data_IF_180653107362
#
_entry.id   IF_180653107362
#
_cell.length_a   1.000
_cell.length_b   1.000
_cell.length_c   1.000
_cell.angle_alpha   90.00
_cell.angle_beta   90.00
_cell.angle_gamma   90.00
#
_symmetry.space_group_name_H-M   'P 1'
#
loop_
_entity.id
_entity.type
_entity.pdbx_description
1 polymer ?
#
# COMPACT_ATOMS: atom_id res chain seq x y z
N UNK A 1 -5.91 -5.42 -46.06
CA UNK A 1 -5.30 -4.42 -47.31
C UNK A 1 -3.94 -4.22 -46.72
N UNK A 2 -3.62 -4.30 -45.26
CA UNK A 2 -2.25 -4.05 -44.67
C UNK A 2 -1.58 -5.41 -43.99
N UNK A 3 -2.23 -6.57 -44.57
CA UNK A 3 -1.38 -7.76 -43.80
C UNK A 3 0.03 -7.74 -44.72
N UNK A 4 0.92 -8.37 -43.85
CA UNK A 4 0.66 -8.70 -42.58
C UNK A 4 0.98 -7.85 -41.73
N UNK A 5 0.04 -7.65 -40.43
CA UNK A 5 0.18 -6.42 -39.31
C UNK A 5 -0.35 -6.92 -38.12
N UNK A 6 0.06 -6.09 -36.72
CA UNK A 6 -0.67 -6.32 -35.76
C UNK A 6 -0.99 -5.84 -35.39
N UNK A 7 -2.48 -5.84 -34.17
CA UNK A 7 -3.78 -4.50 -34.50
C UNK A 7 -3.70 -4.49 -32.94
N UNK A 8 -3.53 -3.70 -32.60
CA UNK A 8 -3.76 -3.20 -30.93
C UNK A 8 -4.91 -2.93 -30.68
N UNK A 9 -5.62 -3.07 -29.76
CA UNK A 9 -6.57 -2.66 -29.17
C UNK A 9 -6.85 -2.46 -27.92
N UNK A 10 -6.70 -0.85 -27.41
CA UNK A 10 -6.23 -1.31 -25.86
C UNK A 10 -7.87 -0.35 -24.74
N UNK A 11 -8.03 -0.82 -24.40
CA UNK A 11 -9.50 -0.46 -23.39
C UNK A 11 -10.40 -1.63 -23.31
N UNK A 12 -10.37 -2.80 -24.41
CA UNK A 12 -11.28 -3.17 -24.71
C UNK A 12 -12.92 -3.58 -24.48
N UNK A 13 -12.80 -3.18 -22.91
CA UNK A 13 -14.32 -3.35 -22.31
C UNK A 13 -14.78 -2.37 -22.43
N UNK A 14 -14.31 -0.94 -23.12
CA UNK A 14 -15.09 0.09 -23.57
C UNK A 14 -16.63 -0.35 -24.63
N UNK A 15 -15.90 -1.35 -25.42
CA UNK A 15 -16.78 -2.21 -25.82
C UNK A 15 -17.11 -3.39 -26.08
N UNK A 16 -16.46 -4.27 -25.52
CA UNK A 16 -16.75 -5.83 -25.26
C UNK A 16 -17.47 -6.31 -23.84
N UNK A 17 -18.24 -5.40 -23.48
CA UNK A 17 -18.81 -5.49 -22.02
C UNK A 17 -19.89 -6.49 -22.21
N UNK A 18 -20.00 -7.56 -20.90
CA UNK A 18 -21.19 -8.40 -21.03
C UNK A 18 -22.37 -7.71 -21.06
N UNK A 19 -23.56 -8.22 -21.81
CA UNK A 19 -24.99 -7.63 -22.14
C UNK A 19 -25.47 -7.51 -20.33
N UNK A 20 -25.65 -6.36 -19.71
CA UNK A 20 -26.67 -5.71 -19.03
C UNK A 20 -28.04 -6.24 -18.97
N UNK A 21 -28.78 -6.97 -18.39
CA UNK A 21 -30.46 -6.09 -18.59
C UNK A 21 -31.30 -5.06 -17.87
N UNK A 22 -30.00 -4.09 -17.90
CA UNK A 22 -30.91 -2.46 -17.71
C UNK A 22 -31.81 -1.74 -19.27
N UNK A 23 -32.73 -1.27 -18.69
CA UNK A 23 -33.76 -0.58 -19.94
C UNK A 23 -33.09 0.65 -19.73
N UNK A 24 -32.17 0.89 -21.16
CA UNK A 24 -31.29 2.54 -21.22
C UNK A 24 -30.66 2.61 -22.66
N UNK A 25 -31.50 3.43 -23.77
CA UNK A 25 -31.33 3.62 -25.02
C UNK A 25 -29.82 3.78 -25.44
N UNK A 26 -28.58 3.45 -24.54
CA UNK A 26 -27.61 3.89 -24.96
C UNK A 26 -26.74 2.32 -25.49
N UNK A 27 -27.19 1.07 -24.81
CA UNK A 27 -26.49 -0.14 -25.21
C UNK A 27 -26.45 -0.35 -26.81
N UNK A 28 -27.41 -0.50 -27.12
CA UNK A 28 -27.64 -0.64 -28.77
C UNK A 28 -26.34 -0.31 -29.90
N UNK A 29 -25.55 0.84 -29.81
CA UNK A 29 -24.61 0.67 -30.37
C UNK A 29 -23.41 0.42 -29.97
N UNK A 30 -23.27 0.01 -28.73
CA UNK A 30 -22.00 -0.91 -28.22
C UNK A 30 -22.52 -2.29 -28.47
N UNK A 31 -23.33 -2.76 -28.53
CA UNK A 31 -23.62 -3.89 -28.86
C UNK A 31 -23.61 -4.08 -30.22
N UNK A 32 -23.88 -3.36 -31.19
CA UNK A 32 -23.73 -2.99 -32.67
C UNK A 32 -21.83 -3.39 -33.29
N UNK A 33 -21.40 -2.47 -32.13
CA UNK A 33 -19.72 -2.34 -32.45
C UNK A 33 -19.24 -3.98 -31.68
N UNK A 34 -19.64 -4.50 -30.60
CA UNK A 34 -19.58 -5.99 -30.37
C UNK A 34 -19.36 -6.88 -31.08
N UNK A 35 -20.85 -6.90 -31.76
CA UNK A 35 -21.30 -7.88 -32.73
C UNK A 35 -20.18 -7.32 -34.01
N UNK A 36 -20.09 -6.26 -34.19
CA UNK A 36 -19.46 -5.94 -35.70
C UNK A 36 -17.75 -6.64 -35.67
N UNK A 37 -17.62 -6.42 -34.35
CA UNK A 37 -16.32 -6.50 -33.92
C UNK A 37 -15.69 -8.43 -34.06
N UNK A 38 -16.71 -9.28 -33.27
CA UNK A 38 -16.89 -10.64 -33.46
C UNK A 38 -16.56 -10.75 -34.97
N UNK A 39 -17.99 -10.26 -35.70
CA UNK A 39 -17.76 -10.68 -37.25
C UNK A 39 -16.63 -10.49 -37.71
N UNK A 40 -15.95 -9.62 -37.67
CA UNK A 40 -14.66 -9.24 -38.16
C UNK A 40 -13.60 -10.29 -37.64
N UNK A 41 -13.35 -10.65 -36.40
CA UNK A 41 -12.45 -11.16 -36.44
C UNK A 41 -12.65 -12.88 -36.35
N UNK A 42 -14.00 -13.04 -36.41
CA UNK A 42 -14.45 -14.61 -37.10
C UNK A 42 -14.00 -14.71 -38.91
N UNK A 43 -14.31 -13.81 -39.57
CA UNK A 43 -13.73 -13.51 -40.82
C UNK A 43 -12.50 -13.64 -41.18
N UNK A 44 -11.42 -13.15 -40.36
CA UNK A 44 -9.94 -13.24 -40.53
C UNK A 44 -9.62 -14.91 -40.73
N UNK A 45 -9.37 -15.23 -42.08
CA UNK A 45 -8.65 -16.79 -42.38
C UNK A 45 -7.40 -17.30 -41.58
N UNK A 46 -7.50 -18.36 -41.22
CA UNK A 46 -6.65 -19.11 -40.50
C UNK A 46 -5.07 -18.65 -41.43
N UNK A 47 -4.98 -18.01 -41.91
CA UNK A 47 -3.01 -17.59 -42.72
C UNK A 47 -3.12 -15.93 -43.25
N UNK A 48 -3.80 -15.21 -42.71
CA UNK A 48 -3.74 -13.51 -43.55
C UNK A 48 -2.69 -13.01 -42.39
N UNK A 49 -1.91 -13.37 -41.96
CA UNK A 49 -0.63 -12.98 -41.06
C UNK A 49 -1.39 -11.41 -40.33
N UNK A 50 -2.60 -11.73 -39.87
CA UNK A 50 -2.84 -10.98 -39.02
C UNK A 50 -3.22 -11.10 -37.16
N UNK A 51 -2.84 -10.54 -35.95
CA UNK A 51 -2.49 -10.92 -34.58
C UNK A 51 -3.51 -9.63 -34.47
N UNK A 52 -4.30 -10.15 -33.86
CA UNK A 52 -5.04 -8.80 -32.98
C UNK A 52 -4.53 -9.21 -31.57
N UNK A 53 -4.01 -8.09 -30.66
CA UNK A 53 -3.75 -7.86 -29.69
C UNK A 53 -4.83 -6.77 -28.74
N UNK A 54 -5.42 -7.43 -27.58
CA UNK A 54 -6.62 -6.49 -26.79
C UNK A 54 -5.80 -6.23 -25.36
N UNK A 55 -6.25 -5.25 -24.68
CA UNK A 55 -5.74 -4.77 -23.10
C UNK A 55 -7.07 -4.77 -22.80
N UNK A 56 -7.26 -4.87 -21.54
CA UNK A 56 -7.61 -4.43 -20.25
C UNK A 56 -7.65 -4.94 -18.85
N UNK A 57 -7.84 -3.56 -17.99
CA UNK A 57 -8.34 -3.74 -16.81
C UNK A 57 -9.07 -4.46 -16.14
N UNK A 58 -10.10 -5.00 -16.80
CA UNK A 58 -11.26 -5.39 -16.04
C UNK A 58 -12.24 -6.64 -17.02
N UNK A 59 -11.27 -7.68 -16.90
CA UNK A 59 -11.35 -8.83 -17.42
C UNK A 59 -12.52 -9.55 -17.11
N UNK A 60 -12.90 -9.33 -16.12
CA UNK A 60 -14.31 -9.72 -15.52
C UNK A 60 -15.56 -9.15 -15.93
N UNK A 61 -15.77 -8.03 -16.82
CA UNK A 61 -16.76 -7.72 -17.12
C UNK A 61 -16.89 -7.96 -18.55
N UNK A 62 -15.91 -8.44 -19.69
CA UNK A 62 -16.00 -8.94 -20.56
C UNK A 62 -16.77 -10.05 -21.21
N UNK A 63 -17.41 -9.77 -22.40
CA UNK A 63 -18.31 -10.85 -22.84
C UNK A 63 -17.39 -12.19 -23.19
N UNK A 64 -18.06 -13.10 -22.42
CA UNK A 64 -17.16 -14.58 -22.59
C UNK A 64 -17.25 -14.75 -24.58
N UNK A 65 -18.54 -14.33 -25.29
CA UNK A 65 -18.16 -14.74 -26.59
C UNK A 65 -17.23 -13.84 -27.27
N UNK A 66 -15.95 -13.22 -26.82
CA UNK A 66 -15.01 -12.64 -27.48
C UNK A 66 -13.46 -13.96 -26.72
N UNK A 67 -13.74 -14.01 -25.72
CA UNK A 67 -12.84 -14.95 -25.50
C UNK A 67 -12.87 -16.52 -25.92
N UNK A 68 -13.88 -17.02 -26.53
CA UNK A 68 -14.04 -17.73 -27.24
C UNK A 68 -12.62 -18.29 -28.14
N UNK A 69 -12.16 -19.81 -28.24
CA UNK A 69 -11.50 -19.85 -28.85
C UNK A 69 -11.51 -19.67 -30.82
N UNK A 70 -10.62 -19.34 -30.88
CA UNK A 70 -11.09 -18.89 -32.55
C UNK A 70 -10.60 -17.12 -32.83
N UNK A 71 -10.89 -16.71 -31.64
CA UNK A 71 -11.24 -15.01 -31.16
C UNK A 71 -9.50 -14.65 -31.02
N UNK A 72 -9.61 -14.43 -28.98
CA UNK A 72 -8.51 -14.00 -27.93
C UNK A 72 -8.35 -15.62 -27.37
N UNK A 73 -7.53 -16.54 -27.81
CA UNK A 73 -7.27 -17.80 -27.38
C UNK A 73 -6.09 -17.98 -26.40
N UNK A 74 -5.62 -16.51 -26.30
CA UNK A 74 -4.65 -16.15 -25.19
C UNK A 74 -4.93 -15.08 -24.02
N UNK A 75 -4.77 -15.39 -22.67
CA UNK A 75 -4.82 -14.41 -21.97
C UNK A 75 -3.79 -14.69 -20.82
N UNK A 76 -3.39 -13.19 -21.16
CA UNK A 76 -1.66 -13.21 -20.33
C UNK A 76 -2.57 -11.94 -19.51
N UNK A 77 -1.88 -12.69 -18.15
CA UNK A 77 -1.99 -11.70 -17.17
C UNK A 77 -1.09 -10.95 -17.08
N UNK A 78 -0.74 -9.68 -16.29
CA UNK A 78 0.12 -8.57 -16.33
C UNK A 78 0.72 -7.93 -14.83
N UNK A 79 0.81 -8.82 -13.62
CA UNK A 79 1.08 -8.72 -13.15
C UNK A 79 1.85 -7.60 -12.13
N UNK A 80 1.98 -7.00 -11.07
CA UNK A 80 3.26 -6.01 -10.43
C UNK A 80 4.60 -6.49 -10.83
N UNK A 81 5.25 -5.48 -11.59
CA UNK A 81 6.64 -6.12 -11.91
C UNK A 81 7.28 -6.44 -10.28
N UNK A 82 8.05 -7.57 -10.37
CA UNK A 82 9.00 -8.05 -9.69
C UNK A 82 10.38 -7.03 -8.97
N UNK A 83 11.13 -7.19 -8.44
CA UNK A 83 12.89 -6.08 -8.68
C UNK A 83 12.90 -5.81 -9.58
N UNK A 84 13.95 -7.12 -10.19
CA UNK A 84 14.28 -7.36 -11.24
C UNK A 84 13.63 -6.37 -12.42
N UNK A 85 12.13 -6.68 -12.64
CA UNK A 85 11.20 -6.22 -13.06
C UNK A 85 11.33 -4.34 -13.43
N UNK A 86 11.09 -3.93 -11.97
CA UNK A 86 11.27 -2.78 -11.57
C UNK A 86 12.65 -1.60 -12.30
N UNK A 87 13.66 -2.60 -11.87
CA UNK A 87 15.08 -1.88 -11.78
C UNK A 87 15.03 -1.86 -13.69
N UNK A 88 14.46 -2.78 -14.49
CA UNK A 88 14.25 -2.38 -16.21
C UNK A 88 13.23 -1.79 -15.97
N UNK A 89 12.01 -1.08 -15.71
CA UNK A 89 11.44 0.00 -15.92
C UNK A 89 12.51 0.98 -15.83
N UNK A 90 13.02 1.02 -14.38
CA UNK A 90 13.59 2.40 -14.15
C UNK A 90 14.37 3.03 -15.06
N UNK A 91 15.28 1.43 -15.38
CA UNK A 91 16.28 2.18 -16.56
C UNK A 91 15.86 2.40 -17.75
N UNK A 92 14.21 1.97 -18.26
CA UNK A 92 13.76 2.76 -19.79
C UNK A 92 13.42 4.27 -18.95
N UNK A 93 12.99 4.87 -17.92
CA UNK A 93 12.04 6.27 -17.89
C UNK A 93 13.24 7.33 -17.43
N UNK A 94 14.60 6.65 -17.10
CA UNK A 94 15.97 6.90 -16.89
C UNK A 94 16.87 8.03 -18.23
N UNK A 95 16.26 7.00 -19.41
CA UNK A 95 16.89 6.84 -20.97
C UNK A 95 17.09 8.39 -21.04
N UNK A 96 16.40 9.54 -20.79
CA UNK A 96 16.68 10.89 -21.24
C UNK A 96 16.56 11.45 -19.80
N UNK A 97 17.03 11.02 -18.40
CA UNK A 97 17.33 12.04 -17.68
C UNK A 97 18.88 12.09 -17.34
N UNK A 98 19.03 12.97 -17.03
CA UNK A 98 20.73 12.59 -16.43
C UNK A 98 20.75 12.22 -15.02
N UNK A 99 21.11 11.03 -14.96
CA UNK A 99 21.55 10.89 -13.36
C UNK A 99 22.58 11.02 -12.78
N UNK A 100 23.18 10.98 -11.41
CA UNK A 100 23.86 11.11 -10.69
C UNK A 100 25.02 9.69 -10.05
N UNK A 101 26.10 10.34 -10.14
CA UNK A 101 27.03 8.80 -9.95
C UNK A 101 26.67 8.15 -8.07
N UNK A 102 26.07 8.85 -7.89
CA UNK A 102 25.29 8.28 -6.58
C UNK A 102 23.74 7.68 -6.85
N UNK A 103 23.43 7.66 -7.75
CA UNK A 103 22.23 6.79 -8.08
C UNK A 103 22.09 5.33 -8.10
N UNK A 104 21.60 4.91 -7.56
CA UNK A 104 21.37 3.20 -7.75
C UNK A 104 20.24 2.90 -8.05
N UNK A 105 19.92 2.25 -8.89
CA UNK A 105 18.61 2.26 -9.56
C UNK A 105 18.31 0.65 -9.16
N UNK A 106 18.86 -0.03 -8.54
CA UNK A 106 18.82 -1.46 -7.78
C UNK A 106 17.85 -1.33 -6.50
N UNK A 107 18.79 -0.44 -5.92
CA UNK A 107 18.51 0.19 -4.38
C UNK A 107 16.85 0.42 -4.27
N UNK A 108 16.37 1.09 -5.44
CA UNK A 108 14.86 2.41 -5.69
C UNK A 108 14.15 1.09 -6.15
N UNK A 109 14.51 -0.10 -6.94
CA UNK A 109 14.06 -1.09 -7.21
C UNK A 109 13.12 -1.83 -6.00
N UNK A 110 14.35 -1.87 -5.06
CA UNK A 110 14.10 -2.75 -3.94
C UNK A 110 13.23 -2.44 -3.03
N UNK A 111 13.18 -0.66 -2.84
CA UNK A 111 12.25 -0.14 -1.99
C UNK A 111 11.43 0.33 -2.54
N UNK A 112 10.88 0.38 -4.08
CA UNK A 112 9.35 0.47 -4.60
C UNK A 112 8.51 -0.72 -4.84
N UNK A 113 8.68 -1.89 -3.92
CA UNK A 113 7.95 -3.09 -3.81
C UNK A 113 6.38 -2.48 -3.82
N UNK A 114 6.00 -3.67 -4.60
CA UNK A 114 4.30 -2.89 -5.40
C UNK A 114 3.97 -1.45 -6.19
N UNK A 115 4.95 -0.92 -6.81
CA UNK A 115 4.70 0.03 -7.80
C UNK A 115 4.33 -0.82 -9.09
N UNK A 116 3.53 0.01 -9.96
CA UNK A 116 3.32 -0.21 -11.15
C UNK A 116 4.44 0.87 -11.93
N UNK A 117 4.20 -0.21 -13.20
CA UNK A 117 5.21 1.25 -14.36
C UNK A 117 4.38 2.62 -14.34
N UNK A 118 3.70 3.00 -14.31
CA UNK A 118 3.02 3.88 -14.40
C UNK A 118 3.92 4.94 -12.76
N UNK A 119 3.80 3.91 -11.81
CA UNK A 119 4.22 4.86 -10.59
C UNK A 119 5.19 4.92 -10.72
N UNK A 120 6.51 4.11 -11.30
CA UNK A 120 7.53 4.22 -11.12
C UNK A 120 8.41 5.38 -12.19
N UNK A 121 7.62 5.55 -13.31
CA UNK A 121 7.65 7.25 -14.27
C UNK A 121 7.27 7.96 -12.95
N UNK A 122 6.02 7.95 -12.78
CA UNK A 122 5.80 8.81 -11.64
C UNK A 122 6.92 9.61 -10.88
N UNK A 123 7.51 8.25 -10.19
CA UNK A 123 8.71 8.75 -9.60
C UNK A 123 9.55 9.08 -10.18
N UNK A 124 10.24 8.77 -11.30
CA UNK A 124 11.30 9.18 -12.27
C UNK A 124 10.75 11.04 -12.23
N UNK A 125 9.52 10.98 -12.68
CA UNK A 125 9.24 12.30 -13.20
C UNK A 125 9.32 13.18 -12.38
N UNK A 126 8.76 12.98 -10.80
CA UNK A 126 8.74 13.75 -10.10
C UNK A 126 10.34 14.47 -9.56
N UNK A 127 10.74 13.09 -9.18
CA UNK A 127 12.63 13.23 -9.16
C UNK A 127 13.32 15.05 -10.30
N UNK A 128 13.10 14.78 -11.33
CA UNK A 128 13.43 15.04 -12.29
C UNK A 128 13.25 16.60 -11.98
N UNK A 129 11.76 16.85 -11.57
CA UNK A 129 11.14 17.83 -11.75
C UNK A 129 11.58 18.96 -10.09
N UNK A 130 12.05 17.89 -9.19
CA UNK A 130 12.49 18.33 -7.88
C UNK A 130 14.34 18.85 -8.37
N UNK A 131 14.77 18.04 -9.06
CA UNK A 131 15.80 18.95 -9.60
C UNK A 131 16.26 19.91 -10.41
N UNK A 132 15.14 20.00 -11.11
CA UNK A 132 15.15 21.55 -12.03
C UNK A 132 14.79 22.12 -11.34
N UNK A 133 13.69 22.36 -10.18
CA UNK A 133 13.79 23.44 -8.94
C UNK A 133 14.79 23.73 -8.40
N UNK A 134 15.83 23.02 -8.06
CA UNK A 134 16.84 23.81 -7.63
C UNK A 134 17.82 24.06 -8.80
N UNK A 135 17.77 24.14 -9.93
CA UNK A 135 18.23 24.54 -10.40
C UNK A 135 19.47 23.62 -10.99
N UNK A 136 19.56 22.25 -10.98
CA UNK A 136 20.39 20.80 -10.95
C UNK A 136 20.37 20.73 -12.13
N UNK A 137 21.15 19.72 -13.06
CA UNK A 137 21.88 19.08 -14.06
C UNK A 137 21.40 18.22 -13.93
N UNK A 138 22.05 16.72 -13.08
CA UNK A 138 21.80 15.57 -13.00
C UNK A 138 20.94 14.98 -11.20
N UNK A 139 19.53 14.28 -11.27
CA UNK A 139 18.83 13.82 -10.33
C UNK A 139 19.95 13.15 -9.47
N UNK A 140 20.07 13.24 -8.05
CA UNK A 140 20.71 12.59 -7.02
C UNK A 140 20.00 11.03 -6.50
N UNK A 141 20.12 10.58 -5.88
CA UNK A 141 19.39 9.67 -5.18
C UNK A 141 18.71 10.27 -3.76
N UNK A 142 19.03 11.45 -3.23
CA UNK A 142 18.13 12.31 -2.61
C UNK A 142 16.86 12.84 -2.99
N UNK A 143 17.20 13.20 -4.16
CA UNK A 143 16.10 13.42 -5.11
C UNK A 143 14.49 12.30 -5.66
N UNK A 144 15.21 11.45 -5.78
CA UNK A 144 14.54 10.31 -5.85
C UNK A 144 13.54 9.38 -4.28
N UNK A 145 14.10 9.78 -3.65
CA UNK A 145 14.05 9.37 -2.01
C UNK A 145 12.77 10.67 -1.42
N UNK A 146 13.15 11.70 -2.12
CA UNK A 146 11.88 13.10 -1.96
C UNK A 146 10.84 12.81 -2.60
N UNK A 147 10.88 12.01 -3.80
CA UNK A 147 10.20 12.05 -4.93
C UNK A 147 9.11 10.87 -4.44
N UNK A 148 10.02 9.62 -3.81
CA UNK A 148 9.46 8.38 -3.34
C UNK A 148 8.23 8.78 -2.69
N UNK A 149 8.59 9.72 -1.07
CA UNK A 149 7.61 10.05 -0.31
C UNK A 149 6.74 10.78 -0.92
N UNK A 150 6.67 12.01 -1.89
CA UNK A 150 5.85 12.65 -2.47
C UNK A 150 4.47 11.44 -3.18
N UNK A 151 4.78 10.68 -4.22
CA UNK A 151 4.26 9.62 -4.89
C UNK A 151 3.42 8.69 -3.79
N UNK A 152 4.10 8.19 -3.05
CA UNK A 152 3.51 7.56 -1.75
C UNK A 152 2.71 7.52 -0.87
N UNK A 153 3.55 9.13 -0.09
CA UNK A 153 2.38 9.07 0.71
C UNK A 153 2.03 10.71 0.52
N UNK A 154 1.73 11.53 -0.35
CA UNK A 154 1.61 12.84 -0.72
C UNK A 154 2.51 14.13 -0.83
N UNK A 155 2.33 14.97 -1.34
CA UNK A 155 3.01 16.14 -1.20
C UNK A 155 2.98 16.41 0.44
N UNK A 156 4.31 17.28 1.08
CA UNK A 156 4.57 18.06 2.46
C UNK A 156 3.75 18.94 2.42
N UNK A 157 2.58 19.36 3.07
CA UNK A 157 1.97 21.12 3.41
C UNK A 157 2.73 21.45 4.77
N UNK A 158 4.73 22.25 3.98
CA UNK A 158 5.30 23.15 5.16
C UNK A 158 4.03 24.96 5.37
N UNK A 159 3.25 24.41 5.07
CA UNK A 159 2.53 26.09 4.71
C UNK A 159 1.28 26.34 6.10
N UNK A 160 1.16 24.90 6.37
CA UNK A 160 0.09 24.97 7.70
C UNK A 160 0.82 25.05 8.87
N UNK A 161 -0.02 25.77 9.65
CA UNK A 161 0.11 26.31 11.30
C UNK A 161 -0.19 25.90 11.56
N UNK A 162 0.82 24.97 12.52
CA UNK A 162 0.23 24.14 13.63
C UNK A 162 0.35 24.22 14.67
N UNK A 163 0.06 23.85 15.77
CA UNK A 163 0.02 24.54 17.55
C UNK A 163 1.19 23.90 17.74
N UNK A 164 1.85 23.77 19.13
CA UNK A 164 3.12 23.42 19.54
C UNK A 164 2.38 22.49 20.01
N UNK A 165 0.91 22.24 20.46
CA UNK A 165 0.18 20.97 21.02
C UNK A 165 -0.04 19.67 20.20
N UNK A 166 -0.21 20.37 19.37
CA UNK A 166 -0.70 18.96 17.93
C UNK A 166 0.59 18.23 17.26
N UNK A 167 1.40 19.74 17.67
CA UNK A 167 2.76 19.12 16.42
C UNK A 167 3.70 17.63 17.71
N UNK A 168 3.52 18.11 19.24
CA UNK A 168 3.34 17.35 19.98
C UNK A 168 2.96 15.83 20.54
N UNK A 169 1.90 16.13 19.89
CA UNK A 169 0.49 14.85 19.75
C UNK A 169 1.27 13.89 18.52
N UNK A 170 1.12 14.66 17.88
CA UNK A 170 1.74 14.11 16.03
C UNK A 170 3.16 13.12 16.37
N UNK A 171 3.89 13.96 17.22
CA UNK A 171 5.28 13.20 17.50
C UNK A 171 5.25 11.94 18.31
N UNK A 172 4.85 11.91 19.23
CA UNK A 172 4.38 10.82 19.83
C UNK A 172 3.33 9.97 19.34
N UNK A 173 2.60 10.12 18.84
CA UNK A 173 1.61 8.78 17.53
C UNK A 173 2.72 8.32 16.60
N UNK A 174 3.60 9.54 16.01
CA UNK A 174 4.20 8.66 14.77
C UNK A 174 5.45 7.66 15.75
N UNK A 175 6.29 8.09 16.83
CA UNK A 175 6.93 7.22 17.80
C UNK A 175 6.26 6.50 17.94
N UNK A 176 5.18 6.01 18.52
CA UNK A 176 4.42 5.08 18.73
C UNK A 176 4.63 3.88 17.67
N UNK A 177 4.31 4.03 16.55
CA UNK A 177 4.61 3.62 15.00
C UNK A 177 5.65 2.96 15.09
N UNK A 178 6.89 4.28 15.28
CA UNK A 178 7.97 3.53 14.60
C UNK A 178 8.74 2.72 15.40
N UNK A 179 8.47 2.89 16.96
CA UNK A 179 8.98 2.06 17.93
C UNK A 179 8.22 0.47 17.18
N UNK A 180 7.10 0.14 17.23
CA UNK A 180 6.34 -1.42 16.94
C UNK A 180 7.33 -1.79 15.85
N UNK A 181 7.60 -0.94 14.09
CA UNK A 181 8.50 -0.87 13.10
C UNK A 181 9.76 -1.75 13.19
N UNK A 182 10.21 -1.31 14.47
CA UNK A 182 11.67 -1.33 14.73
C UNK A 182 11.33 -2.58 15.70
N UNK A 183 11.14 -2.92 16.71
CA UNK A 183 10.55 -3.97 17.05
C UNK A 183 10.87 -5.48 16.81
N UNK A 184 8.97 -5.44 16.04
CA UNK A 184 8.66 -6.09 15.47
C UNK A 184 9.72 -6.84 14.21
N UNK A 185 9.58 -8.13 14.04
CA UNK A 185 10.81 -9.03 13.08
C UNK A 185 10.05 -8.63 11.55
N UNK A 186 9.13 -8.87 11.72
CA UNK A 186 8.44 -9.49 9.91
C UNK A 186 7.42 -7.92 9.60
N UNK A 187 7.85 -6.29 10.03
CA UNK A 187 6.88 -5.41 9.21
C UNK A 187 7.86 -4.47 8.22
N UNK A 188 9.36 -4.94 9.40
CA UNK A 188 10.26 -4.16 8.02
C UNK A 188 10.97 -3.15 8.64
N UNK A 189 12.56 -2.34 8.66
CA UNK A 189 12.68 -1.24 9.64
C UNK A 189 12.27 -0.08 9.34
N UNK A 190 12.25 0.81 10.17
CA UNK A 190 11.97 2.34 9.68
C UNK A 190 12.89 3.23 8.75
N UNK A 191 12.12 3.41 7.95
CA UNK A 191 12.97 4.28 6.74
C UNK A 191 12.83 5.57 7.38
N UNK A 192 11.94 6.45 7.43
CA UNK A 192 11.71 7.59 8.05
C UNK A 192 10.03 7.77 8.97
N UNK A 193 10.62 9.23 9.72
CA UNK A 193 9.55 9.17 10.90
C UNK A 193 9.63 10.94 10.57
N UNK A 194 8.03 11.21 10.38
CA UNK A 194 8.15 12.85 9.83
C UNK A 194 6.69 12.83 10.66
N UNK A 195 6.53 14.43 11.44
CA UNK A 195 5.30 15.21 11.49
C UNK A 195 5.24 15.92 11.08
N UNK A 196 5.65 16.45 9.54
CA UNK A 196 4.94 17.57 8.14
C UNK A 196 4.02 16.93 7.93
N UNK A 197 2.85 17.62 7.70
CA UNK A 197 1.45 17.22 7.39
C UNK A 197 1.92 16.62 5.38
N UNK A 198 0.79 15.59 4.69
CA UNK A 198 0.58 15.66 3.68
C UNK A 198 -0.49 15.98 2.96
N UNK A 199 -0.60 15.80 1.79
CA UNK A 199 -1.49 16.03 1.05
C UNK A 199 -2.92 15.55 1.24
N UNK A 200 -3.04 14.13 1.47
CA UNK A 200 -3.33 13.31 1.98
C UNK A 200 -4.35 14.05 3.64
N UNK A 201 -4.13 14.66 3.91
CA UNK A 201 -4.98 14.70 5.24
C UNK A 201 -4.19 13.86 6.76
N UNK A 202 -3.03 13.47 6.47
CA UNK A 202 -2.28 13.10 7.78
C UNK A 202 -1.77 14.28 8.40
N UNK A 203 -1.27 13.88 9.57
CA UNK A 203 -0.31 15.31 10.46
C UNK A 203 0.86 14.63 10.20
N UNK A 204 1.05 13.29 10.24
CA UNK A 204 2.21 13.24 9.63
C UNK A 204 2.57 11.67 9.42
N UNK A 205 3.60 11.16 9.58
CA UNK A 205 3.93 9.54 8.62
C UNK A 205 5.36 8.66 9.38
N UNK A 206 4.40 7.42 9.19
CA UNK A 206 5.97 6.90 9.64
C UNK A 206 5.97 5.69 8.25
N UNK A 207 6.97 5.33 7.69
CA UNK A 207 7.18 4.85 6.51
C UNK A 207 8.17 3.62 6.70
N UNK A 208 8.29 2.54 6.49
CA UNK A 208 8.87 1.36 6.52
C UNK A 208 9.54 1.10 5.25
N UNK A 209 10.40 0.87 5.14
CA UNK A 209 11.24 0.49 4.28
C UNK A 209 11.29 -1.33 3.98
N UNK A 210 10.69 -1.62 2.83
CA UNK A 210 10.87 -2.83 2.30
C UNK A 210 11.86 -3.26 1.42
N UNK A 211 12.74 -4.27 2.59
CA UNK A 211 13.49 -5.05 1.68
C UNK A 211 13.84 -6.23 0.95
N UNK A 212 12.57 -6.91 0.39
CA UNK A 212 12.06 -7.74 0.02
C UNK A 212 10.38 -7.89 -0.88
N UNK A 213 10.66 -8.25 -1.92
CA UNK A 213 8.96 -8.59 -2.26
C UNK A 213 8.54 -10.05 -1.70
N UNK A 214 7.54 -10.00 -0.88
CA UNK A 214 6.66 -10.74 -0.21
C UNK A 214 5.51 -11.99 -1.08
N UNK A 215 5.60 -12.80 -1.63
CA UNK A 215 4.63 -13.73 -2.30
C UNK A 215 3.47 -13.82 -0.97
N UNK A 216 3.80 -14.39 0.14
CA UNK A 216 2.65 -14.77 1.62
C UNK A 216 2.83 -13.63 2.17
N UNK A 217 1.70 -12.96 2.80
CA UNK A 217 1.32 -12.74 4.14
C UNK A 217 0.85 -13.51 5.47
N UNK A 218 1.96 -13.95 6.13
CA UNK A 218 1.90 -14.88 7.22
C UNK A 218 0.59 -14.44 8.35
N UNK A 219 -0.02 -15.17 9.00
CA UNK A 219 -0.85 -15.01 10.24
C UNK A 219 -0.04 -14.37 11.06
N UNK A 220 1.37 -13.91 11.58
CA UNK A 220 2.13 -13.68 12.44
C UNK A 220 2.69 -12.03 11.69
N UNK A 221 2.87 -12.06 10.85
CA UNK A 221 2.97 -10.67 10.08
C UNK A 221 1.69 -10.12 10.05
N UNK A 222 0.56 -10.69 9.52
CA UNK A 222 -0.36 -9.91 10.09
C UNK A 222 -1.01 -9.03 11.33
N UNK A 223 -1.07 -9.77 12.17
CA UNK A 223 -0.99 -9.85 13.97
C UNK A 223 0.13 -8.25 13.86
N UNK A 224 1.51 -8.46 13.38
CA UNK A 224 2.59 -7.32 13.85
C UNK A 224 1.95 -6.13 12.93
N UNK A 225 1.11 -6.39 11.66
CA UNK A 225 0.66 -4.83 11.32
C UNK A 225 -0.27 -4.24 12.16
N UNK A 226 -1.04 -5.18 12.49
CA UNK A 226 -2.25 -5.13 13.29
C UNK A 226 -1.50 -3.83 14.46
N UNK A 227 -0.75 -4.16 15.46
CA UNK A 227 -0.20 -3.90 16.31
C UNK A 227 0.79 -2.99 15.83
N UNK A 228 1.56 -2.34 14.70
CA UNK A 228 1.86 -1.57 14.00
C UNK A 228 0.64 0.05 14.23
N UNK A 229 -0.30 -0.39 13.52
CA UNK A 229 -1.09 0.40 13.06
C UNK A 229 -2.17 1.17 14.58
N UNK A 230 -2.04 0.04 15.59
CA UNK A 230 -2.27 0.14 16.82
C UNK A 230 -1.43 1.69 17.57
N UNK A 231 -0.12 1.20 17.13
CA UNK A 231 0.90 2.03 17.91
C UNK A 231 0.51 3.94 18.18
N UNK A 232 0.20 4.26 17.19
CA UNK A 232 -0.03 5.80 17.40
C UNK A 232 -1.18 5.86 18.48
N UNK A 233 -2.18 5.17 18.46
CA UNK A 233 -3.23 5.59 19.55
C UNK A 233 -3.01 4.41 20.70
N UNK A 234 -1.87 3.95 21.15
CA UNK A 234 -1.23 3.82 22.18
C UNK A 234 -0.23 4.68 22.46
N UNK A 235 0.34 5.11 21.77
CA UNK A 235 1.37 6.09 22.48
C UNK A 235 0.35 7.61 23.34
N UNK A 236 -0.72 8.16 22.05
CA UNK A 236 -1.37 9.30 22.77
C UNK A 236 -1.99 8.67 23.86
N UNK A 237 -2.17 7.25 24.15
CA UNK A 237 -3.33 7.11 25.70
C UNK A 237 -1.68 6.68 26.38
N UNK A 238 -1.44 6.82 26.54
CA UNK A 238 -0.01 6.25 27.64
C UNK A 238 0.47 7.89 28.01
N UNK A 239 0.82 8.84 26.91
CA UNK A 239 1.71 9.92 27.41
C UNK A 239 0.51 10.75 28.15
N UNK A 240 -1.02 11.20 27.17
CA UNK A 240 -1.86 12.38 27.52
C UNK A 240 -2.77 12.05 28.08
N UNK A 241 -2.85 10.57 28.49
CA UNK A 241 -4.11 10.17 28.96
C UNK A 241 -5.69 10.29 28.41
N UNK A 242 -5.21 10.52 27.22
CA UNK A 242 -6.49 11.07 26.71
C UNK A 242 -5.98 11.13 25.17
N UNK A 243 -6.87 10.79 23.86
CA UNK A 243 -7.04 10.32 23.02
C UNK A 243 -7.54 11.56 21.77
N UNK A 244 -7.11 11.13 20.56
CA UNK A 244 -7.72 12.60 19.48
C UNK A 244 -8.30 10.94 18.38
N UNK A 245 -8.63 12.27 16.88
CA UNK A 245 -9.06 11.48 16.06
C UNK A 245 -8.16 11.02 15.24
N UNK A 246 -6.85 11.53 15.59
CA UNK A 246 -6.05 10.84 14.83
C UNK A 246 -5.65 9.67 13.83
N UNK A 247 -5.93 8.84 14.88
CA UNK A 247 -5.84 7.48 14.56
C UNK A 247 -7.06 6.79 14.05
N UNK A 248 -7.49 7.64 13.29
CA UNK A 248 -9.24 7.09 13.09
C UNK A 248 -8.58 6.06 11.48
N UNK A 249 -8.10 6.46 10.87
CA UNK A 249 -7.25 5.69 9.76
C UNK A 249 -6.76 3.92 9.97
N UNK A 250 -5.83 4.62 10.95
CA UNK A 250 -5.07 3.28 11.47
C UNK A 250 -6.00 2.47 12.35
N UNK A 251 -6.70 2.59 13.04
CA UNK A 251 -7.81 1.82 13.48
C UNK A 251 -8.76 1.09 12.43
N UNK A 252 -9.21 2.15 11.33
CA UNK A 252 -9.84 1.44 10.15
C UNK A 252 -9.18 0.20 9.26
N UNK A 253 -7.56 0.40 9.41
CA UNK A 253 -6.70 -0.42 8.66
C UNK A 253 -6.28 -1.44 9.78
N UNK A 254 -6.33 -1.71 10.96
CA UNK A 254 -6.43 -2.72 12.13
C UNK A 254 -7.68 -3.73 11.60
N UNK A 255 -8.88 -3.15 11.61
CA UNK A 255 -10.31 -3.78 11.99
C UNK A 255 -10.38 -4.29 10.47
N UNK A 256 -10.01 -3.98 9.20
CA UNK A 256 -9.89 -4.40 8.01
C UNK A 256 -8.90 -5.39 8.38
N UNK A 257 -7.81 -5.79 8.19
CA UNK A 257 -7.24 -6.54 8.45
C UNK A 257 -7.36 -7.82 9.64
N UNK A 258 -7.81 -7.74 10.53
CA UNK A 258 -8.35 -8.32 11.62
C UNK A 258 -9.58 -9.22 10.82
N UNK A 259 -10.66 -8.29 10.14
CA UNK A 259 -12.06 -8.85 9.64
C UNK A 259 -11.17 -9.72 8.17
N UNK A 260 -10.04 -9.46 7.48
CA UNK A 260 -10.13 -10.31 6.41
C UNK A 260 -9.28 -12.06 7.14
N UNK A 261 -8.40 -11.77 8.29
CA UNK A 261 -7.71 -12.79 9.46
C UNK A 261 -8.89 -13.75 9.16
N UNK A 262 -10.15 -13.61 9.98
CA UNK A 262 -11.26 -14.23 10.20
C UNK A 262 -12.14 -14.62 8.94
N UNK A 263 -12.67 -13.59 8.04
CA UNK A 263 -13.74 -13.99 7.13
C UNK A 263 -12.96 -13.99 5.63
N UNK A 264 -11.70 -14.01 5.27
CA UNK A 264 -10.99 -14.22 3.74
C UNK A 264 -10.04 -15.51 4.15
N UNK A 265 -9.11 -15.30 5.23
CA UNK A 265 -7.97 -16.35 5.06
C UNK A 265 -8.28 -17.40 6.18
N UNK A 266 -9.24 -17.94 6.26
CA UNK A 266 -9.53 -18.65 7.63
C UNK A 266 -8.45 -19.08 9.07
N UNK A 267 -8.26 -17.67 8.78
CA UNK A 267 -7.08 -18.00 10.59
C UNK A 267 -7.81 -17.93 12.16
N UNK A 268 -9.05 -17.54 12.06
CA UNK A 268 -9.34 -17.95 13.34
C UNK A 268 -9.88 -19.67 13.98
N UNK A 269 -9.52 -19.61 15.10
CA UNK A 269 -9.87 -21.18 15.06
C UNK A 269 -11.10 -21.89 15.69
N UNK A 270 -11.82 -20.52 15.98
CA UNK A 270 -13.05 -20.82 16.61
C UNK A 270 -14.21 -20.89 15.40
N UNK A 271 -13.35 -20.24 13.98
CA UNK A 271 -14.90 -20.03 12.58
C UNK A 271 -13.83 -21.15 11.95
N UNK A 272 -13.25 -21.51 12.05
CA UNK A 272 -12.32 -23.14 11.55
C UNK A 272 -11.83 -21.70 9.50
N UNK A 273 -11.33 -22.93 8.90
CA UNK A 273 -10.96 -22.78 7.37
C UNK A 273 -12.10 -22.53 6.74
N UNK A 274 -12.87 -21.43 6.81
CA UNK A 274 -14.20 -21.54 5.85
C UNK A 274 -14.29 -19.63 5.66
N UNK A 275 -14.58 -19.36 4.42
CA UNK A 275 -14.63 -18.53 3.93
C UNK A 275 -15.95 -17.63 3.81
N UNK A 276 -15.76 -16.50 4.46
CA UNK A 276 -17.34 -16.32 5.14
C UNK A 276 -17.02 -14.79 4.19
N UNK A 277 -16.55 -14.09 3.73
CA UNK A 277 -15.94 -13.13 2.37
C UNK A 277 -16.82 -13.49 1.06
N UNK A 278 -17.83 -12.92 0.63
CA UNK A 278 -18.91 -12.63 -0.20
C UNK A 278 -17.91 -12.44 -1.21
N UNK A 279 -17.91 -13.06 -2.40
CA UNK A 279 -17.66 -13.34 -3.27
C UNK A 279 -18.05 -11.64 -4.21
N UNK A 280 -16.81 -11.05 -4.13
CA UNK A 280 -16.27 -9.82 -4.32
C UNK A 280 -17.24 -9.25 -6.00
N UNK A 281 -16.73 -10.47 -6.67
CA UNK A 281 -17.35 -10.63 -7.95
C UNK A 281 -19.16 -10.25 -8.98
N UNK A 282 -19.37 -10.21 -7.59
CA UNK A 282 -21.21 -9.81 -8.09
C UNK A 282 -21.18 -8.34 -7.88
N UNK A 283 -20.46 -7.76 -8.77
CA UNK A 283 -20.33 -5.91 -9.11
C UNK A 283 -21.51 -6.11 -10.31
N UNK A 284 -22.36 -5.19 -9.74
CA UNK A 284 -22.93 -4.37 -10.35
C UNK A 284 -24.76 -4.35 -11.12
N UNK A 285 -25.66 -4.34 -9.56
CA UNK A 285 -26.94 -4.16 -9.62
C UNK A 285 -26.90 -3.15 -8.84
N UNK A 286 -27.15 -1.92 -8.93
CA UNK A 286 -27.35 -0.83 -7.68
C UNK A 286 -26.46 -1.12 -5.85
N UNK A 287 -25.51 -0.04 -6.17
CA UNK A 287 -24.87 0.13 -5.00
C UNK A 287 -25.50 0.31 -3.41
N UNK A 288 -27.01 0.12 -3.39
CA UNK A 288 -28.19 0.29 -2.33
C UNK A 288 -29.15 -0.65 -2.62
N UNK A 289 -29.29 -2.17 -2.95
CA UNK A 289 -29.27 -3.39 -2.48
C UNK A 289 -28.65 -4.32 -1.91
N UNK A 290 -28.59 -4.31 -0.66
CA UNK A 290 -28.37 -5.48 0.49
C UNK A 290 -27.07 -6.32 -0.01
N UNK A 291 -26.15 -6.26 0.54
CA UNK A 291 -25.33 -6.44 0.85
C UNK A 291 -25.66 -7.88 2.02
N UNK A 292 -26.35 -9.07 0.72
CA UNK A 292 -26.86 -10.07 1.68
C UNK A 292 -25.98 -11.05 2.14
N UNK A 293 -25.84 -10.62 3.34
CA UNK A 293 -24.93 -11.81 4.25
C UNK A 293 -25.16 -12.89 4.00
N UNK A 294 -24.03 -13.86 3.25
CA UNK A 294 -24.22 -15.54 3.34
C UNK A 294 -24.16 -16.41 4.21
N UNK A 295 -24.36 -15.83 5.62
CA UNK A 295 -24.40 -16.58 6.84
C UNK A 295 -25.10 -16.20 8.18
N UNK A 296 -25.27 -16.80 8.58
CA UNK A 296 -26.28 -16.64 10.09
C UNK A 296 -26.15 -15.81 10.96
N UNK A 297 -27.04 -14.92 11.38
CA UNK A 297 -26.64 -13.90 12.89
C UNK A 297 -25.89 -14.28 13.91
N UNK A 298 -25.95 -15.46 14.22
CA UNK A 298 -24.59 -16.32 15.67
C UNK A 298 -23.74 -16.35 14.87
N UNK A 299 -23.14 -16.86 13.36
CA UNK A 299 -21.56 -16.69 12.33
C UNK A 299 -21.30 -14.89 12.64
N UNK A 300 -22.10 -14.29 12.20
CA UNK A 300 -21.99 -12.52 12.38
C UNK A 300 -21.46 -12.38 13.65
N UNK A 301 -22.15 -12.70 14.75
CA UNK A 301 -21.24 -12.35 16.20
C UNK A 301 -20.26 -12.92 16.75
N UNK A 302 -20.34 -13.97 15.98
CA UNK A 302 -19.05 -15.48 16.36
C UNK A 302 -17.55 -14.19 15.73
N UNK A 303 -17.73 -13.88 14.22
CA UNK A 303 -16.86 -13.19 13.43
C UNK A 303 -16.69 -11.69 14.46
N UNK A 304 -17.52 -10.93 14.47
CA UNK A 304 -17.26 -9.57 15.59
C UNK A 304 -16.64 -9.70 16.94
N UNK A 305 -16.74 -11.37 17.68
CA UNK A 305 -15.94 -11.48 18.92
C UNK A 305 -14.78 -11.66 18.59
N UNK A 306 -14.32 -12.34 17.21
CA UNK A 306 -12.70 -13.11 17.20
C UNK A 306 -12.12 -11.36 16.43
N UNK A 307 -12.66 -11.03 15.87
CA UNK A 307 -12.26 -9.92 15.29
C UNK A 307 -11.96 -8.56 16.34
N UNK A 308 -12.83 -8.29 17.50
CA UNK A 308 -12.42 -8.04 18.39
C UNK A 308 -11.45 -8.34 19.53
N UNK A 309 -11.43 -9.97 19.77
CA UNK A 309 -10.27 -10.39 20.42
C UNK A 309 -8.75 -10.46 19.49
N UNK A 310 -8.60 -10.13 18.36
CA UNK A 310 -7.34 -9.86 17.97
C UNK A 310 -7.04 -8.98 18.03
N UNK A 311 -7.99 -7.90 17.83
CA UNK A 311 -7.72 -6.00 17.71
C UNK A 311 -7.17 -6.06 19.31
N UNK A 312 -7.73 -6.77 20.32
CA UNK A 312 -7.27 -6.89 21.60
C UNK A 312 -6.44 -7.30 22.44
N UNK A 313 -5.96 -8.23 22.00
CA UNK A 313 -4.71 -9.49 22.15
C UNK A 313 -3.31 -8.50 21.52
N UNK A 314 -3.79 -7.79 20.20
CA UNK A 314 -2.54 -6.92 19.25
C UNK A 314 -2.05 -5.77 20.04
N UNK A 315 -3.22 -5.10 20.88
CA UNK A 315 -3.81 -4.03 21.27
C UNK A 315 -2.43 -4.27 23.10
N UNK A 316 -2.85 -5.11 23.54
CA UNK A 316 -2.54 -5.58 24.83
C UNK A 316 -0.76 -5.57 24.52
N UNK A 317 -0.35 -6.59 23.61
CA UNK A 317 1.35 -6.86 23.33
C UNK A 317 1.51 -5.06 22.80
N UNK A 318 1.32 -4.42 21.89
CA UNK A 318 1.79 -3.21 21.20
C UNK A 318 1.79 -2.50 22.64
N UNK A 319 1.25 -2.10 23.37
CA UNK A 319 1.36 -1.52 24.51
C UNK A 319 2.45 -2.08 25.32
N UNK A 320 2.39 -3.11 25.71
CA UNK A 320 3.29 -3.42 26.38
C UNK A 320 5.03 -2.99 26.21
N UNK A 321 5.18 -3.39 24.77
CA UNK A 321 6.64 -3.21 24.18
C UNK A 321 6.58 -1.47 24.20
N UNK A 322 5.44 -0.66 23.61
CA UNK A 322 5.46 0.97 23.82
C UNK A 322 6.57 1.44 25.38
N UNK A 323 5.57 0.51 26.00
CA UNK A 323 6.06 0.54 27.75
C UNK A 323 7.03 0.46 27.86
N UNK A 324 7.86 -0.78 27.60
CA UNK A 324 9.69 -1.33 28.02
C UNK A 324 9.87 -0.33 27.03
N UNK A 325 9.83 0.96 26.45
CA UNK A 325 10.54 1.63 25.86
C UNK A 325 10.09 3.26 25.40
N UNK A 326 9.74 3.35 27.05
CA UNK A 326 9.16 4.71 27.21
C UNK A 326 10.17 5.83 26.69
N UNK A 327 11.32 5.44 27.34
CA UNK A 327 12.58 6.27 26.98
C UNK A 327 13.10 6.54 25.70
N UNK A 328 12.33 5.63 24.89
CA UNK A 328 12.97 6.20 22.98
C UNK A 328 11.56 6.52 22.33
N UNK A 329 10.78 6.60 23.15
CA UNK A 329 9.33 7.10 22.76
C UNK A 329 9.54 8.65 23.29
N UNK A 330 10.17 8.78 24.48
CA UNK A 330 10.13 10.55 24.55
C UNK A 330 11.61 11.03 23.95
N UNK A 331 12.34 10.22 23.65
CA UNK A 331 13.30 10.73 22.76
C UNK A 331 13.04 10.86 21.51
N UNK A 332 12.74 10.24 20.94
CA UNK A 332 12.23 10.46 19.22
C UNK A 332 11.26 11.53 19.53
N UNK A 333 10.26 11.58 20.46
CA UNK A 333 9.61 13.03 20.06
C UNK A 333 10.34 13.80 20.60
N UNK A 334 11.14 14.08 21.32
CA UNK A 334 12.04 15.49 21.52
C UNK A 334 12.95 15.92 20.05
N UNK A 335 13.39 14.74 19.35
CA UNK A 335 14.05 14.80 17.80
C UNK A 335 13.21 15.02 17.09
N UNK A 336 12.32 14.56 16.90
CA UNK A 336 10.67 15.08 15.98
C UNK A 336 10.90 16.38 16.02
N UNK A 337 10.32 17.20 17.41
CA UNK A 337 10.01 18.82 17.69
C UNK A 337 10.35 19.46 17.38
N UNK A 338 12.54 18.85 16.91
CA UNK A 338 13.75 19.78 17.07
C UNK A 338 13.53 20.04 15.17
N UNK A 339 14.00 18.34 14.70
CA UNK A 339 14.03 18.29 13.41
C UNK A 339 12.82 17.93 12.17
N UNK A 340 11.83 17.61 12.86
CA UNK A 340 9.94 17.46 12.24
C UNK A 340 10.46 16.45 11.48
N UNK A 341 11.44 15.56 11.04
CA UNK A 341 11.32 15.00 10.50
C UNK A 341 12.95 14.00 10.51
N UNK A 342 12.91 12.77 10.81
CA UNK A 342 14.38 11.76 10.43
C UNK A 342 14.32 10.83 10.28
N UNK A 343 15.48 10.11 9.50
CA UNK A 343 15.83 8.82 9.02
C UNK A 343 16.14 8.15 9.92
N UNK A 344 16.63 6.77 9.01
CA UNK A 344 16.60 5.61 9.95
C UNK A 344 17.66 5.27 10.67
N UNK A 345 19.23 5.97 10.24
CA UNK A 345 20.08 6.24 11.12
C UNK A 345 20.05 6.93 12.42
N UNK A 346 19.00 7.85 12.45
CA UNK A 346 18.90 8.50 13.43
C UNK A 346 17.79 8.14 14.51
N UNK A 347 17.11 6.87 13.73
CA UNK A 347 16.22 6.52 14.92
C UNK A 347 16.57 5.47 15.59
N UNK A 348 17.38 4.51 14.74
CA UNK A 348 17.73 2.98 14.96
C UNK A 348 19.14 3.71 16.31
N UNK A 349 19.76 5.11 16.52
CA UNK A 349 20.47 5.47 17.41
C UNK A 349 19.72 5.89 18.42
N UNK A 350 18.57 6.05 18.50
CA UNK A 350 18.32 5.93 19.85
C UNK A 350 17.59 5.08 20.99
N UNK A 351 17.56 3.73 20.22
CA UNK A 351 17.80 2.35 20.64
C UNK A 351 19.41 1.87 21.23
N UNK A 352 20.49 2.65 20.94
CA UNK A 352 21.60 2.40 21.15
C UNK A 352 21.98 3.05 22.27
N UNK A 353 21.52 4.20 22.24
CA UNK A 353 21.44 5.43 23.62
C UNK A 353 21.09 4.83 25.02
N UNK A 354 19.95 3.96 24.86
CA UNK A 354 19.03 3.83 25.72
C UNK A 354 19.36 2.29 26.21
N UNK A 355 20.03 1.71 25.93
CA UNK A 355 20.70 0.63 26.40
C UNK A 355 22.29 1.21 27.21
N UNK A 356 23.15 1.84 26.57
CA UNK A 356 23.70 2.06 27.68
C UNK A 356 23.12 2.91 28.98
N UNK A 357 22.60 3.92 28.79
CA UNK A 357 21.50 4.29 30.28
C UNK A 357 21.25 3.42 31.23
N UNK A 358 20.59 2.55 30.68
CA UNK A 358 20.22 0.94 31.53
C UNK A 358 21.23 0.07 31.48
N UNK A 359 22.31 0.19 31.12
CA UNK A 359 23.42 -0.75 31.18
C UNK A 359 24.40 -0.21 32.63
N UNK A 360 24.18 1.58 32.96
CA UNK A 360 25.21 2.40 33.74
C UNK A 360 24.09 2.36 35.04
N UNK A 361 23.03 1.36 35.53
CA UNK A 361 22.32 1.11 36.25
C UNK A 361 22.71 0.05 37.39
N UNK A 362 23.38 -0.87 36.77
CA UNK A 362 23.92 -1.71 37.60
C UNK A 362 25.53 -2.29 37.86
N UNK A 363 25.95 -1.05 39.06
CA UNK A 363 27.19 -1.31 39.39
C UNK A 363 26.63 -1.44 40.80
N UNK A 364 27.51 -3.37 41.41
CA UNK A 364 26.78 -3.30 42.32
C UNK A 364 27.83 -2.85 43.21
N UNK A 365 27.18 -2.14 44.41
CA UNK A 365 28.49 -1.61 45.55
C UNK A 365 29.21 -2.68 46.19
N UNK A 366 30.20 -3.08 45.70
CA UNK A 366 31.22 -4.45 46.55
C UNK A 366 31.29 -3.39 48.36
N UNK A 367 30.91 -4.49 48.65
CA UNK A 367 31.91 -4.42 50.11
C UNK A 367 32.80 -4.65 50.30
#
# INVERSE_FOLDING_TARGET
>A
KNAPCIVFIDEIDAVARQRGTGMGGGHDEREQTLNQLLVEMDGFGVNEGIIVMAATNRVDILDPAILRPGRFDRKVAVGRPDVKGREEILGVHTKEKPLGEDVDLHRIAQTTAGFTGADLENLMNEAAINTAKEGRKFLTQTDIEKAFIKVGIGAEKRSKVISEKDKKITAYHEAGHAILFHVLPDVGPVHTVSIIPTGVGAAGYTMPLPEQDELHMTKGRMLQNIMVSLGGRIAEEIIFDDITTGASQDIKQATSMARAMVTEYGMSEKLGMINYGGDNNEVFIGRDLAHTRTYSEEVASEIDSEVKRIIDECYAKAKQIILDHEDVLHSCCALLMEKEKIGQAEFEALFQDGEKLSGEAETPVAE
#
